data_IF_093185702912
#
_entry.id   IF_093185702912
#
_cell.length_a   1.000
_cell.length_b   1.000
_cell.length_c   1.000
_cell.angle_alpha   90.00
_cell.angle_beta   90.00
_cell.angle_gamma   90.00
#
_symmetry.space_group_name_H-M   'P 1'
#
loop_
_entity.id
_entity.type
_entity.pdbx_description
1 polymer ?
#
# COMPACT_ATOMS: atom_id res chain seq x y z
N UNK A 1 19.21 5.67 12.12
CA UNK A 1 17.99 5.51 12.74
C UNK A 1 17.47 3.92 11.71
N UNK A 2 16.58 2.88 12.23
CA UNK A 2 16.08 1.52 11.76
C UNK A 2 15.81 2.21 10.49
N UNK A 3 15.77 1.67 9.03
CA UNK A 3 14.77 1.95 8.07
C UNK A 3 13.80 1.33 8.30
N UNK A 4 12.18 1.76 8.40
CA UNK A 4 11.25 0.61 8.47
C UNK A 4 10.84 -0.84 7.11
N UNK A 5 11.00 -0.25 6.04
CA UNK A 5 11.10 -1.29 5.29
C UNK A 5 12.60 -1.19 4.36
N UNK A 6 13.37 -2.28 4.20
CA UNK A 6 14.13 -2.59 3.00
C UNK A 6 14.07 -4.25 2.51
N UNK A 7 13.74 -3.78 0.80
CA UNK A 7 14.06 -4.74 0.07
C UNK A 7 15.53 -5.07 -0.96
N UNK A 8 15.74 -6.29 -0.73
CA UNK A 8 17.32 -6.50 -0.86
C UNK A 8 17.51 -7.65 -1.78
N UNK A 9 17.57 -7.13 -3.56
CA UNK A 9 17.53 -8.23 -4.60
C UNK A 9 16.61 -9.02 -4.60
N UNK A 10 15.39 -9.03 -4.40
CA UNK A 10 14.02 -9.59 -4.81
C UNK A 10 13.64 -9.65 -5.70
N UNK A 11 13.98 -11.16 -5.95
CA UNK A 11 13.19 -12.08 -7.23
C UNK A 11 11.99 -13.09 -6.72
N UNK A 12 11.14 -13.22 -7.73
CA UNK A 12 10.02 -14.40 -8.32
C UNK A 12 9.77 -14.57 -9.72
N UNK A 13 10.20 -16.02 -9.63
CA UNK A 13 10.07 -16.49 -10.60
C UNK A 13 9.08 -17.70 -10.54
N UNK A 14 7.91 -18.11 -11.77
CA UNK A 14 6.60 -18.55 -11.74
C UNK A 14 7.45 -19.75 -13.18
N UNK A 15 6.98 -20.97 -13.40
CA UNK A 15 7.33 -21.28 -14.46
C UNK A 15 8.18 -20.68 -15.54
N UNK A 16 9.29 -20.67 -15.03
CA UNK A 16 10.54 -20.20 -15.55
C UNK A 16 10.29 -18.76 -16.05
N UNK A 17 9.21 -17.83 -15.71
CA UNK A 17 9.08 -16.53 -16.19
C UNK A 17 9.35 -15.94 -14.89
N UNK A 18 10.04 -14.80 -15.26
CA UNK A 18 10.23 -13.68 -14.04
C UNK A 18 9.26 -12.95 -14.06
N UNK A 19 8.68 -13.00 -12.44
CA UNK A 19 7.63 -11.77 -12.62
C UNK A 19 7.84 -10.43 -11.98
N UNK A 20 9.43 -10.77 -10.69
CA UNK A 20 10.24 -9.85 -10.60
C UNK A 20 11.54 -9.97 -10.65
N UNK A 21 12.50 -9.03 -10.93
CA UNK A 21 13.88 -9.06 -10.96
C UNK A 21 14.66 -8.56 -10.42
N UNK A 22 15.57 -9.06 -9.66
CA UNK A 22 16.25 -8.40 -8.23
C UNK A 22 16.50 -6.83 -8.30
N UNK A 23 14.90 -6.79 -7.40
CA UNK A 23 14.43 -5.30 -7.12
C UNK A 23 15.51 -5.25 -5.76
N UNK A 24 15.47 -3.86 -5.80
CA UNK A 24 16.10 -3.20 -4.42
C UNK A 24 15.73 -1.70 -4.21
N UNK A 25 15.20 -1.48 -3.16
CA UNK A 25 14.63 -0.49 -2.60
C UNK A 25 14.22 -0.24 -0.78
N UNK A 26 14.19 1.16 -0.17
CA UNK A 26 13.92 1.32 0.81
C UNK A 26 12.85 2.07 1.21
N UNK A 27 11.93 1.93 2.23
CA UNK A 27 10.94 3.30 2.81
C UNK A 27 11.21 3.69 3.81
N UNK A 28 11.70 5.17 3.89
CA UNK A 28 12.32 5.47 4.87
C UNK A 28 10.89 5.80 5.59
N UNK A 29 11.37 6.49 7.46
CA UNK A 29 9.94 6.85 7.97
C UNK A 29 9.54 8.12 7.60
N UNK A 30 8.32 7.94 7.62
CA UNK A 30 7.65 9.63 7.22
C UNK A 30 7.40 10.14 5.93
N UNK A 31 7.79 8.49 5.21
CA UNK A 31 7.84 8.69 3.28
C UNK A 31 6.80 7.83 2.67
N UNK A 32 6.20 8.46 1.73
CA UNK A 32 5.66 7.05 0.70
C UNK A 32 6.26 7.55 -0.52
N UNK A 33 6.67 6.13 -0.49
CA UNK A 33 6.82 5.75 -2.03
C UNK A 33 5.98 4.69 -3.18
N UNK A 34 5.82 5.41 -4.19
CA UNK A 34 5.33 4.85 -5.36
C UNK A 34 5.57 3.65 -6.33
N UNK A 35 5.41 2.41 -6.05
CA UNK A 35 5.48 1.72 -6.90
C UNK A 35 4.60 1.99 -7.98
N UNK A 36 4.96 2.49 -9.30
CA UNK A 36 4.56 2.81 -10.49
C UNK A 36 4.33 2.18 -11.90
N UNK A 37 3.76 0.92 -12.33
CA UNK A 37 4.15 0.17 -13.84
C UNK A 37 2.94 -0.20 -14.08
N UNK A 38 2.77 -0.64 -15.58
CA UNK A 38 1.19 -1.50 -16.21
C UNK A 38 1.04 -3.12 -15.64
N UNK A 39 0.31 -3.26 -15.64
CA UNK A 39 -0.42 -4.38 -15.17
C UNK A 39 0.02 -5.55 -15.77
N UNK A 40 0.70 -5.97 -14.84
CA UNK A 40 1.44 -7.90 -14.97
C UNK A 40 3.03 -7.04 -14.59
N UNK A 41 3.27 -5.90 -14.36
CA UNK A 41 4.54 -5.99 -14.21
C UNK A 41 5.29 -5.97 -12.78
N UNK A 42 4.77 -6.82 -11.74
CA UNK A 42 5.41 -7.33 -11.04
C UNK A 42 4.46 -6.83 -9.35
N UNK A 43 3.94 -5.79 -9.58
CA UNK A 43 3.35 -4.23 -8.40
C UNK A 43 3.12 -5.31 -6.98
N UNK A 44 1.73 -6.42 -7.30
CA UNK A 44 1.11 -7.39 -6.48
C UNK A 44 2.15 -8.45 -5.88
N UNK A 45 3.05 -9.01 -7.10
CA UNK A 45 3.79 -10.19 -6.36
C UNK A 45 4.82 -9.27 -5.67
N UNK A 46 5.57 -7.95 -6.07
CA UNK A 46 6.35 -7.61 -4.90
C UNK A 46 5.69 -7.79 -3.49
N UNK A 47 4.56 -6.51 -3.47
CA UNK A 47 3.55 -6.51 -2.19
C UNK A 47 3.53 -7.68 -1.26
N UNK A 48 2.86 -8.90 -2.37
CA UNK A 48 3.02 -10.03 -1.68
C UNK A 48 4.09 -10.72 -1.20
N UNK A 49 5.26 -10.69 -1.54
CA UNK A 49 6.53 -10.95 -0.83
C UNK A 49 6.98 -10.27 0.19
N UNK A 50 6.50 -8.73 0.47
CA UNK A 50 7.21 -7.75 1.46
C UNK A 50 5.64 -8.45 2.39
N UNK A 51 4.64 -8.87 2.31
CA UNK A 51 3.38 -9.56 3.37
C UNK A 51 4.22 -10.54 3.81
N UNK A 52 5.14 -11.23 3.03
CA UNK A 52 5.70 -13.02 3.83
C UNK A 52 4.28 -13.88 3.20
N UNK A 53 3.37 -13.09 2.15
CA UNK A 53 2.61 -14.26 1.30
C UNK A 53 3.06 -15.04 0.03
N UNK A 54 3.73 -14.65 -0.07
CA UNK A 54 5.05 -15.04 -1.15
C UNK A 54 6.26 -14.99 -1.15
N UNK A 55 6.82 -17.14 -1.08
CA UNK A 55 8.17 -16.46 -0.65
C UNK A 55 8.88 -16.59 -2.25
N UNK A 56 9.65 -15.39 -1.66
CA UNK A 56 11.08 -15.03 -2.88
C UNK A 56 11.48 -15.55 -3.47
N UNK A 57 11.97 -15.98 -4.58
CA UNK A 57 12.80 -16.86 -5.29
C UNK A 57 14.24 -16.53 -4.94
N UNK A 58 14.49 -15.45 -4.42
CA UNK A 58 15.98 -14.85 -4.53
C UNK A 58 15.41 -13.46 -3.43
N UNK A 59 16.82 -12.87 -2.66
CA UNK A 59 17.07 -11.81 -2.23
C UNK A 59 15.78 -11.64 -0.71
N UNK A 60 15.65 -10.93 0.00
CA UNK A 60 15.30 -10.58 1.18
C UNK A 60 14.35 -9.25 1.45
N UNK A 61 13.46 -9.78 2.70
CA UNK A 61 12.87 -8.46 2.84
C UNK A 61 12.84 -8.13 4.29
N UNK A 62 13.45 -6.85 4.99
CA UNK A 62 13.63 -6.59 6.19
C UNK A 62 12.77 -5.58 6.64
N UNK A 63 12.23 -5.98 7.71
CA UNK A 63 11.01 -4.88 8.49
C UNK A 63 11.93 -4.23 9.55
N UNK A 64 12.48 -2.80 9.71
CA UNK A 64 13.14 -2.87 10.90
C UNK A 64 14.44 -3.38 11.53
N UNK A 65 14.97 -3.66 9.98
CA UNK A 65 16.06 -4.30 10.29
C UNK A 65 16.14 -6.04 10.24
N UNK A 66 14.66 -6.56 10.56
CA UNK A 66 14.67 -7.65 10.83
C UNK A 66 14.29 -8.20 9.59
N UNK A 67 14.88 -9.30 9.03
CA UNK A 67 14.31 -10.48 7.74
C UNK A 67 12.75 -11.32 8.16
N UNK A 68 11.60 -10.92 7.50
CA UNK A 68 10.60 -11.08 7.57
C UNK A 68 10.28 -13.04 7.53
N UNK A 69 11.12 -13.34 7.39
CA UNK A 69 10.86 -14.88 7.50
C UNK A 69 11.43 -15.59 8.54
N UNK A 70 12.29 -14.54 9.70
CA UNK A 70 12.88 -14.91 10.48
C UNK A 70 11.84 -15.04 11.76
N UNK A 71 11.46 -13.72 11.83
CA UNK A 71 10.48 -13.40 12.85
C UNK A 71 8.87 -13.07 12.42
N UNK A 72 8.25 -13.39 11.59
CA UNK A 72 6.79 -13.56 10.35
C UNK A 72 5.78 -12.95 11.47
N UNK A 73 5.72 -13.57 12.48
CA UNK A 73 4.28 -13.22 12.91
C UNK A 73 4.54 -12.32 13.75
N UNK A 74 5.68 -12.16 14.56
CA UNK A 74 6.06 -10.56 15.08
C UNK A 74 6.12 -9.01 14.13
N UNK A 75 6.34 -9.36 13.08
CA UNK A 75 7.04 -8.26 12.02
C UNK A 75 5.33 -7.92 11.38
N UNK A 76 4.80 -9.41 11.13
CA UNK A 76 3.33 -8.95 11.16
C UNK A 76 2.46 -7.77 11.44
N UNK A 77 2.67 -7.50 12.49
CA UNK A 77 2.01 -7.03 13.28
C UNK A 77 2.60 -5.61 13.09
N UNK A 78 3.34 -5.35 12.64
CA UNK A 78 4.13 -4.03 12.40
C UNK A 78 3.78 -3.94 10.88
N UNK A 79 2.76 -4.59 10.61
CA UNK A 79 2.68 -4.38 8.90
C UNK A 79 0.93 -4.35 8.95
N UNK A 80 0.44 -3.77 7.83
CA UNK A 80 -0.89 -3.97 7.33
C UNK A 80 -0.61 -3.56 6.07
N UNK A 81 -2.02 -3.60 5.28
CA UNK A 81 -2.20 -3.50 3.73
C UNK A 81 -3.98 -3.48 3.69
N UNK A 82 -3.95 -2.93 2.17
CA UNK A 82 -5.21 -2.76 1.46
C UNK A 82 -5.31 -3.23 0.56
N UNK A 83 -6.05 -3.94 0.00
CA UNK A 83 -5.94 -4.09 -1.58
C UNK A 83 -7.69 -4.30 -2.06
N UNK A 84 -8.23 -3.88 -3.25
CA UNK A 84 -9.50 -4.25 -3.80
C UNK A 84 -9.75 -5.46 -3.85
N UNK A 85 -8.68 -6.39 -3.63
CA UNK A 85 -9.10 -8.23 -4.20
C UNK A 85 -9.32 -8.45 -2.80
N UNK A 86 -9.32 -7.82 -1.91
CA UNK A 86 -9.25 -8.83 -0.33
C UNK A 86 -10.98 -7.68 0.19
N UNK A 87 -11.65 -8.61 0.20
CA UNK A 87 -12.70 -8.33 1.40
C UNK A 87 -12.68 -8.81 2.69
N UNK A 88 -14.02 -7.44 3.05
CA UNK A 88 -14.09 -7.93 4.63
C UNK A 88 -15.18 -9.20 4.98
N UNK A 89 -15.14 -9.74 6.01
CA UNK A 89 -16.37 -10.64 5.88
C UNK A 89 -17.62 -10.06 5.93
N UNK A 90 -18.86 -10.31 4.88
CA UNK A 90 -19.59 -9.94 4.84
C UNK A 90 -20.71 -10.00 5.54
N UNK A 91 -20.61 -10.77 6.21
CA UNK A 91 -21.72 -11.58 7.18
C UNK A 91 -21.48 -10.78 8.85
N UNK A 92 -20.52 -9.45 9.14
CA UNK A 92 -20.20 -9.05 9.82
C UNK A 92 -20.44 -7.46 9.96
N UNK A 93 -21.07 -7.11 11.12
CA UNK A 93 -20.85 -5.29 11.08
C UNK A 93 -19.62 -4.54 10.78
N UNK A 94 -19.95 -3.68 10.33
CA UNK A 94 -18.53 -2.52 10.38
C UNK A 94 -17.72 -2.64 11.75
N UNK A 95 -18.27 -2.53 12.40
CA UNK A 95 -17.70 -2.42 14.18
C UNK A 95 -17.11 -3.99 14.87
N UNK A 96 -18.14 -5.19 13.72
CA UNK A 96 -17.52 -6.41 14.69
C UNK A 96 -16.02 -6.66 13.23
N UNK A 97 -16.25 -6.16 12.16
CA UNK A 97 -15.08 -6.73 11.92
C UNK A 97 -13.79 -5.33 12.04
N UNK A 98 -13.80 -4.17 12.76
CA UNK A 98 -13.04 -3.53 13.22
C UNK A 98 -12.95 -4.25 14.59
N UNK A 99 -13.61 -4.63 15.40
CA UNK A 99 -13.49 -5.44 16.79
C UNK A 99 -12.68 -6.62 16.46
N UNK A 100 -12.58 -7.77 15.74
CA UNK A 100 -12.12 -8.61 15.36
C UNK A 100 -10.50 -8.31 14.59
N UNK A 101 -10.46 -7.45 13.80
CA UNK A 101 -8.94 -7.17 13.61
C UNK A 101 -8.14 -6.82 14.45
N UNK A 102 -8.98 -5.69 15.34
CA UNK A 102 -8.27 -5.19 16.86
C UNK A 102 -7.87 -5.67 17.58
N UNK A 103 -8.80 -7.19 17.94
CA UNK A 103 -8.05 -8.17 18.88
C UNK A 103 -7.10 -8.98 17.99
N UNK A 104 -7.13 -9.22 17.01
CA UNK A 104 -6.03 -10.30 16.42
C UNK A 104 -4.86 -8.95 16.53
N UNK A 105 -4.65 -7.78 16.40
CA UNK A 105 -3.65 -7.00 16.28
C UNK A 105 -3.37 -6.77 17.88
N UNK A 106 -4.18 -7.40 18.99
CA UNK A 106 -3.73 -6.95 20.50
C UNK A 106 -4.04 -5.10 20.68
N UNK A 107 -4.57 -4.94 20.06
CA UNK A 107 -4.94 -3.54 19.92
C UNK A 107 -5.53 -2.58 21.40
N UNK A 108 -4.84 -1.87 21.91
CA UNK A 108 -4.91 -1.47 23.30
C UNK A 108 -6.00 -0.52 23.44
N UNK A 109 -7.00 -0.37 24.10
CA UNK A 109 -8.28 0.62 24.71
C UNK A 109 -8.90 0.82 23.00
N UNK A 110 -9.08 -0.52 22.35
CA UNK A 110 -10.19 -1.05 20.95
C UNK A 110 -11.12 0.20 21.32
N UNK A 111 -11.97 -0.08 21.86
CA UNK A 111 -13.39 0.62 21.83
C UNK A 111 -13.11 2.05 21.51
N UNK A 112 -12.05 2.93 21.98
CA UNK A 112 -11.69 3.75 21.80
C UNK A 112 -10.81 4.72 20.15
N UNK A 113 -10.55 3.64 20.30
CA UNK A 113 -9.74 3.48 18.85
C UNK A 113 -10.74 3.27 17.52
N UNK A 114 -11.43 2.16 18.02
CA UNK A 114 -13.03 2.15 16.72
C UNK A 114 -13.80 3.69 16.86
N UNK A 115 -14.03 4.13 17.87
CA UNK A 115 -14.60 5.32 17.83
C UNK A 115 -14.05 6.58 16.72
N UNK A 116 -12.47 6.83 17.38
CA UNK A 116 -11.91 7.41 16.94
C UNK A 116 -11.27 7.60 14.81
N UNK A 117 -11.35 6.06 14.42
CA UNK A 117 -11.71 5.78 13.52
C UNK A 117 -12.58 5.90 12.68
N UNK A 118 -14.12 5.95 13.65
CA UNK A 118 -14.91 5.66 12.57
C UNK A 118 -15.49 7.62 12.48
N UNK A 119 -15.17 8.04 13.18
CA UNK A 119 -14.90 9.64 13.55
C UNK A 119 -14.13 10.25 11.94
N UNK A 120 -12.91 9.42 11.83
CA UNK A 120 -11.75 9.99 11.28
C UNK A 120 -12.05 9.90 9.62
N UNK A 121 -13.03 8.54 9.35
CA UNK A 121 -13.32 8.00 8.26
C UNK A 121 -14.70 7.90 7.88
N UNK A 122 -15.62 8.86 8.42
CA UNK A 122 -17.19 9.02 8.56
C UNK A 122 -18.00 7.66 8.17
N UNK A 123 -17.15 6.99 9.62
CA UNK A 123 -18.09 5.38 9.43
C UNK A 123 -19.72 5.52 10.40
N UNK A 124 -19.08 6.41 11.01
CA UNK A 124 -20.54 6.65 11.91
C UNK A 124 -22.00 5.86 12.21
N UNK A 125 -22.42 6.10 10.62
CA UNK A 125 -23.81 6.29 10.43
C UNK A 125 -23.50 4.53 10.03
N UNK A 126 -22.85 3.91 9.46
CA UNK A 126 -22.68 2.86 9.05
C UNK A 126 -22.24 1.46 9.64
N UNK A 127 -21.89 2.24 11.08
CA UNK A 127 -20.88 1.21 11.78
C UNK A 127 -21.77 -0.03 12.49
N UNK A 128 -23.13 0.18 12.36
CA UNK A 128 -23.87 -1.08 12.95
C UNK A 128 -24.14 -1.84 11.52
N UNK A 129 -24.11 -1.45 10.27
CA UNK A 129 -24.44 -1.89 8.57
C UNK A 129 -23.59 -3.34 8.65
N UNK A 130 -24.16 -4.63 7.79
CA UNK A 130 -23.59 -5.58 7.46
C UNK A 130 -22.08 -4.86 6.44
N UNK A 131 -21.24 -5.57 6.52
CA UNK A 131 -20.18 -5.13 5.52
C UNK A 131 -20.44 -5.68 3.75
N UNK A 132 -21.02 -6.51 3.64
CA UNK A 132 -21.96 -7.19 2.75
C UNK A 132 -22.92 -5.88 1.71
N UNK A 133 -23.59 -4.87 2.64
CA UNK A 133 -24.76 -3.93 2.21
C UNK A 133 -24.25 -2.75 2.04
N UNK A 134 -22.48 -2.16 2.26
CA UNK A 134 -22.54 -1.56 1.93
C UNK A 134 -21.73 -1.35 0.06
N UNK A 135 -21.53 0.42 -0.16
CA UNK A 135 -21.31 0.46 -1.28
C UNK A 135 -19.72 0.28 -1.38
N UNK A 136 -19.07 0.50 -2.74
CA UNK A 136 -17.69 0.64 -2.88
C UNK A 136 -16.64 1.48 -2.36
N UNK A 137 -17.42 2.85 -1.88
CA UNK A 137 -16.57 3.83 -1.11
C UNK A 137 -16.77 3.57 0.18
N UNK A 138 -17.65 3.22 0.74
CA UNK A 138 -18.03 2.92 2.42
C UNK A 138 -16.81 1.59 2.54
N UNK A 139 -17.12 0.59 1.78
CA UNK A 139 -16.27 -0.69 1.92
C UNK A 139 -14.83 -0.17 1.61
N UNK A 140 -14.43 0.87 1.01
CA UNK A 140 -12.81 1.30 0.65
C UNK A 140 -12.59 1.94 2.34
N UNK A 141 -13.36 2.81 2.90
CA UNK A 141 -13.37 3.59 4.01
C UNK A 141 -13.18 2.33 5.47
N UNK A 142 -13.91 1.39 5.49
CA UNK A 142 -13.74 0.48 6.12
C UNK A 142 -12.53 -0.20 6.05
N UNK A 143 -11.93 -0.71 5.32
CA UNK A 143 -10.95 -1.32 5.11
C UNK A 143 -9.74 -0.35 4.92
N UNK A 144 -9.82 0.97 4.89
CA UNK A 144 -8.86 1.88 5.77
C UNK A 144 -8.59 1.89 6.81
N UNK A 145 -10.01 2.14 7.89
CA UNK A 145 -9.86 1.99 9.25
C UNK A 145 -9.36 0.60 9.51
N UNK A 146 -9.40 -0.66 9.41
CA UNK A 146 -8.95 -1.76 9.27
C UNK A 146 -7.75 -1.71 9.05
N UNK A 147 -7.04 -1.45 8.50
CA UNK A 147 -5.29 -1.29 7.93
C UNK A 147 -4.33 -0.61 8.83
N UNK A 148 -5.24 0.63 9.40
CA UNK A 148 -4.49 1.22 9.87
C UNK A 148 -4.84 1.19 11.73
N UNK A 149 -5.79 0.09 11.99
CA UNK A 149 -6.13 0.01 13.74
C UNK A 149 -4.96 -0.29 14.35
N UNK A 150 -4.11 -1.14 14.03
CA UNK A 150 -2.73 -1.08 14.77
C UNK A 150 -1.79 0.05 14.69
N UNK A 151 -2.00 0.82 13.93
CA UNK A 151 -1.21 1.91 13.63
C UNK A 151 0.40 1.26 13.15
N UNK A 152 0.06 0.31 11.97
CA UNK A 152 1.29 -0.11 11.75
C UNK A 152 2.51 0.47 11.53
N UNK A 153 3.98 0.04 11.34
CA UNK A 153 4.86 1.02 10.90
C UNK A 153 5.27 1.24 9.49
N UNK A 154 4.51 -0.03 8.63
CA UNK A 154 4.49 -0.23 7.04
C UNK A 154 2.80 -0.38 6.77
N UNK A 155 2.55 0.66 6.13
CA UNK A 155 1.46 0.48 5.31
C UNK A 155 1.54 0.20 3.84
N UNK A 156 0.92 -0.99 3.57
CA UNK A 156 1.18 -1.40 1.93
C UNK A 156 -0.20 -0.93 1.45
N UNK A 157 -0.53 -0.42 0.57
CA UNK A 157 -1.39 -0.20 -0.29
C UNK A 157 -1.72 -0.22 -1.87
N UNK A 158 -2.42 -1.04 -2.00
CA UNK A 158 -2.44 -1.75 -3.85
C UNK A 158 -3.78 -1.14 -4.25
N UNK A 159 -3.56 -0.06 -4.67
CA UNK A 159 -4.83 0.53 -5.48
C UNK A 159 -5.76 0.96 -4.59
N UNK A 160 -5.19 1.84 -4.16
CA UNK A 160 -6.49 2.70 -2.46
C UNK A 160 -7.48 3.31 -3.20
N UNK A 161 -7.27 3.67 -4.16
CA UNK A 161 -8.36 4.50 -4.68
C UNK A 161 -9.21 4.12 -6.34
N UNK A 162 -8.75 2.98 -6.77
CA UNK A 162 -9.24 2.45 -7.71
C UNK A 162 -10.77 1.95 -7.47
N UNK A 163 -12.14 2.41 -8.59
CA UNK A 163 -13.15 2.03 -9.09
C UNK A 163 -13.85 3.19 -7.59
N UNK A 164 -12.92 4.43 -6.92
CA UNK A 164 -13.65 4.99 -6.03
C UNK A 164 -14.46 5.88 -7.26
N UNK A 165 -15.41 7.00 -6.99
CA UNK A 165 -15.65 8.44 -7.25
C UNK A 165 -15.01 9.42 -6.99
N UNK A 166 -14.63 10.45 -7.74
CA UNK A 166 -14.10 11.14 -7.93
C UNK A 166 -13.82 12.04 -6.18
N UNK A 167 -15.02 12.40 -5.51
CA UNK A 167 -15.14 12.33 -4.47
C UNK A 167 -14.64 11.24 -3.18
N UNK A 168 -14.77 10.62 -3.07
CA UNK A 168 -14.41 9.64 -2.22
C UNK A 168 -12.77 9.12 -2.44
N UNK A 169 -12.09 9.23 -3.63
CA UNK A 169 -11.22 9.42 -4.35
C UNK A 169 -10.14 10.29 -3.38
N UNK A 170 -10.71 11.71 -3.50
CA UNK A 170 -10.02 12.82 -3.18
C UNK A 170 -9.74 12.66 -1.73
N UNK A 171 -10.85 12.30 -0.64
CA UNK A 171 -11.41 11.84 0.37
C UNK A 171 -10.29 10.99 0.82
N UNK A 172 -10.07 9.96 0.42
CA UNK A 172 -8.93 9.06 0.98
C UNK A 172 -7.91 9.76 1.09
N UNK A 173 -7.44 10.31 -0.24
CA UNK A 173 -6.32 11.03 -0.44
C UNK A 173 -5.64 11.72 0.33
N UNK A 174 -6.69 12.84 1.08
CA UNK A 174 -6.56 14.04 2.04
C UNK A 174 -6.07 13.03 2.84
N UNK A 175 -7.30 11.92 3.04
CA UNK A 175 -6.98 11.32 4.61
C UNK A 175 -5.17 10.51 4.74
N UNK A 176 -4.86 9.72 3.79
CA UNK A 176 -3.38 9.32 4.01
C UNK A 176 -2.25 10.04 3.96
N UNK A 177 -2.56 11.20 3.46
CA UNK A 177 -1.61 12.26 3.59
C UNK A 177 -1.81 13.09 4.88
N UNK A 178 -2.71 12.94 5.54
CA UNK A 178 -3.27 13.73 7.34
C UNK A 178 -2.34 12.54 8.13
N UNK A 179 -2.55 10.99 7.60
CA UNK A 179 -2.29 10.33 8.50
C UNK A 179 -1.09 10.24 8.23
N UNK A 180 -0.21 10.03 7.45
CA UNK A 180 1.50 10.25 7.04
C UNK A 180 1.56 11.23 7.83
N UNK A 181 1.64 12.07 7.89
CA UNK A 181 2.08 13.33 8.59
C UNK A 181 2.18 13.08 10.20
N UNK A 182 0.23 12.99 10.85
CA UNK A 182 0.54 12.73 11.96
C UNK A 182 1.02 11.72 12.60
N UNK A 183 1.69 10.70 12.15
CA UNK A 183 2.07 9.59 12.75
C UNK A 183 2.89 9.28 12.25
N UNK A 184 3.91 9.22 11.27
CA UNK A 184 5.23 9.60 10.70
C UNK A 184 5.13 8.20 9.96
N UNK A 185 3.72 7.81 9.52
CA UNK A 185 4.21 6.38 8.58
C UNK A 185 4.66 6.93 7.62
N UNK A 186 5.49 5.15 7.30
CA UNK A 186 6.28 4.73 5.97
C UNK A 186 5.45 3.78 5.04
N UNK A 187 4.75 4.43 3.73
CA UNK A 187 3.69 3.98 2.62
C UNK A 187 4.46 3.36 2.11
N UNK A 188 4.03 2.28 1.38
CA UNK A 188 4.21 1.77 -0.21
C UNK A 188 2.80 1.79 -0.53
N UNK A 189 3.32 2.86 -1.68
CA UNK A 189 1.63 2.63 -2.64
C UNK A 189 2.09 1.87 -3.97
N UNK A 190 1.04 1.41 -4.34
CA UNK A 190 1.15 0.50 -5.54
C UNK A 190 -0.04 1.40 -6.54
N UNK A 191 0.19 1.72 -7.23
CA UNK A 191 -1.03 2.61 -8.19
C UNK A 191 -0.88 2.89 -10.05
N UNK A 192 -1.61 2.65 -10.43
CA UNK A 192 -1.69 2.96 -11.96
C UNK A 192 -2.21 4.57 -11.94
N UNK A 193 -2.80 5.19 -10.96
CA UNK A 193 -3.30 6.61 -11.46
C UNK A 193 -1.92 7.86 -10.76
N UNK A 194 -1.80 8.08 -12.21
CA UNK A 194 -0.61 9.26 -11.68
C UNK A 194 -0.71 10.33 -10.81
N UNK A 195 -1.97 11.04 -10.93
CA UNK A 195 -2.31 12.00 -10.43
C UNK A 195 -2.37 11.80 -8.47
N UNK A 196 -2.32 10.78 -8.23
CA UNK A 196 -2.62 10.03 -6.89
C UNK A 196 -0.88 9.78 -6.51
N UNK A 197 -0.32 9.69 -7.72
CA UNK A 197 1.29 8.88 -7.51
C UNK A 197 2.20 10.95 -7.10
N UNK A 198 1.75 11.29 -8.17
CA UNK A 198 2.20 12.72 -8.30
C UNK A 198 1.94 13.61 -6.72
N UNK A 199 1.00 13.31 -6.29
CA UNK A 199 0.11 13.79 -5.17
C UNK A 199 0.41 13.75 -3.71
N UNK A 200 0.79 12.22 -3.45
CA UNK A 200 1.52 11.33 -1.99
C UNK A 200 2.39 10.92 -2.35
N UNK A 201 2.83 11.08 -3.59
CA UNK A 201 4.44 10.04 -3.33
C UNK A 201 5.58 11.00 -3.23
N UNK A 202 6.36 10.83 -2.26
CA UNK A 202 7.79 11.46 -2.00
C UNK A 202 8.59 11.38 -3.30
N UNK A 203 8.24 10.05 -3.68
CA UNK A 203 9.66 9.14 -4.56
C UNK A 203 8.22 8.28 -5.14
N UNK A 204 9.41 7.66 -6.08
CA UNK A 204 8.24 6.80 -7.47
C UNK A 204 9.57 5.72 -8.03
N UNK A 205 8.94 4.40 -7.70
CA UNK A 205 9.96 3.34 -8.30
C UNK A 205 9.30 3.04 -9.42
N UNK A 206 9.82 3.18 -11.14
CA UNK A 206 8.87 2.90 -12.31
C UNK A 206 9.37 1.24 -12.28
N UNK A 207 8.15 0.98 -12.44
CA UNK A 207 8.56 -0.82 -12.84
C UNK A 207 7.82 -1.05 -14.09
N UNK A 208 8.86 -2.08 -14.95
CA UNK A 208 8.23 -2.31 -16.04
C UNK A 208 8.99 -3.82 -16.04
N UNK A 209 8.11 -4.97 -16.81
CA UNK A 209 8.70 -6.52 -16.81
C UNK A 209 9.32 -7.27 -15.55
N UNK A 210 8.86 -6.47 -14.56
CA UNK A 210 9.77 -7.60 -13.50
C UNK A 210 10.90 -6.70 -12.83
N UNK A 211 11.16 -5.92 -13.52
CA UNK A 211 12.24 -4.57 -12.70
C UNK A 211 11.94 -3.13 -12.74
N UNK A 212 13.01 -2.52 -11.92
CA UNK A 212 12.61 -0.93 -11.64
C UNK A 212 13.74 -0.50 -12.60
N UNK A 213 13.07 0.15 -13.52
CA UNK A 213 13.70 0.95 -14.74
C UNK A 213 14.11 2.28 -14.52
N UNK A 214 13.67 2.84 -13.66
CA UNK A 214 13.77 4.72 -13.11
C UNK A 214 13.19 4.57 -11.69
N UNK A 215 13.49 5.38 -11.35
CA UNK A 215 12.98 6.10 -9.53
C UNK A 215 13.96 7.51 -9.48
N UNK A 216 12.79 7.89 -8.80
CA UNK A 216 13.02 9.40 -8.37
C UNK A 216 11.87 10.11 -7.93
N UNK A 217 12.10 11.38 -7.28
CA UNK A 217 10.99 12.61 -7.19
C UNK A 217 9.71 12.38 -8.39
N UNK A 218 8.38 12.49 -8.47
CA UNK A 218 7.48 12.86 -9.54
C UNK A 218 8.23 14.23 -10.42
N UNK A 219 8.92 14.89 -10.24
CA UNK A 219 9.32 16.00 -10.86
C UNK A 219 10.51 16.10 -11.47
N UNK A 220 11.26 15.10 -10.66
CA UNK A 220 12.78 14.57 -11.35
C UNK A 220 12.42 13.84 -12.54
N UNK A 221 11.80 12.98 -12.57
CA UNK A 221 11.51 12.22 -13.40
C UNK A 221 11.09 12.65 -14.71
N UNK A 222 9.78 13.86 -14.62
CA UNK A 222 8.89 14.31 -15.27
C UNK A 222 10.16 15.15 -16.68
N UNK A 223 11.02 16.08 -15.37
CA UNK A 223 12.24 16.63 -16.03
C UNK A 223 13.24 15.80 -16.98
N UNK A 224 13.65 14.34 -16.24
CA UNK A 224 14.43 13.99 -16.77
C UNK A 224 14.32 13.02 -18.48
N UNK A 225 12.93 12.91 -18.28
CA UNK A 225 12.77 12.25 -19.16
C UNK A 225 11.60 13.14 -20.35
N UNK A 226 11.97 14.75 -19.76
CA UNK A 226 11.22 15.80 -20.82
C UNK A 226 10.15 15.84 -21.33
N UNK A 227 9.32 15.32 -20.60
CA UNK A 227 7.38 15.53 -20.35
C UNK A 227 7.27 16.67 -19.34
N UNK A 228 5.48 16.33 -19.66
CA UNK A 228 4.57 17.37 -18.91
C UNK A 228 4.52 17.14 -17.58
N UNK A 229 3.91 15.62 -17.45
CA UNK A 229 3.29 14.85 -16.41
C UNK A 229 3.71 13.47 -16.17
N UNK A 230 3.83 12.91 -15.08
CA UNK A 230 3.96 11.39 -14.82
C UNK A 230 3.54 10.63 -16.00
N UNK A 231 2.28 10.80 -16.83
CA UNK A 231 1.11 10.00 -17.53
C UNK A 231 2.51 10.01 -19.07
N UNK A 232 2.73 11.06 -18.54
CA UNK A 232 3.66 10.56 -20.20
C UNK A 232 4.74 10.50 -20.48
N UNK A 233 5.36 10.53 -18.60
CA UNK A 233 6.97 9.70 -18.57
C UNK A 233 6.06 8.04 -18.83
N UNK A 234 5.22 7.66 -18.07
CA UNK A 234 4.37 6.61 -18.23
C UNK A 234 4.42 5.86 -19.36
N UNK A 235 3.97 6.46 -20.09
CA UNK A 235 3.66 6.02 -21.56
C UNK A 235 5.11 5.76 -22.82
N UNK A 236 6.11 6.97 -22.26
CA UNK A 236 7.16 6.94 -22.46
C UNK A 236 7.77 5.26 -22.22
N UNK A 237 8.10 5.37 -20.79
CA UNK A 237 8.84 4.43 -20.30
C UNK A 237 7.93 2.54 -20.94
N UNK A 238 7.21 2.46 -21.06
CA UNK A 238 6.16 1.51 -21.26
C UNK A 238 6.17 1.14 -22.84
N UNK A 239 6.38 2.45 -23.68
CA UNK A 239 6.64 1.93 -25.40
C UNK A 239 8.01 2.13 -25.41
N UNK A 240 8.73 2.74 -25.09
CA UNK A 240 9.90 2.41 -25.70
C UNK A 240 10.81 1.55 -25.45
N UNK A 241 10.39 0.02 -25.03
CA UNK A 241 10.88 -1.31 -24.41
C UNK A 241 9.64 -2.44 -24.79
N UNK A 242 9.34 -2.52 -26.03
CA UNK A 242 8.23 -3.34 -26.93
C UNK A 242 9.65 -3.71 -28.05
#
# INVERSE_FOLDING_TARGET
MQIPLEVIGLSKIYNNKDAVKDISFKVNRNEIIGILGPNGCGKTTTIGMILGLLKPSNGKVLINGIEIEKKRVDLLNQLNFISPYIELPKKLTVKQNLEVYGRLYDVKNLKKKIEMLSEKLRLSEIINKLTGELSSGQKNRVSLAKSIINNPTVLLLDEPTASLDPETGDFVRSFLESYQKENKASILLASHNMSEVERLCSSVLMMNKGSIVDSGKPEQLIKKHGRKNMEEVFLKITRERI
#
